data_IF_600341319529
#
_entry.id   IF_600341319529
#
_cell.length_a   1.000
_cell.length_b   1.000
_cell.length_c   1.000
_cell.angle_alpha   90.00
_cell.angle_beta   90.00
_cell.angle_gamma   90.00
#
_symmetry.space_group_name_H-M   'P 1'
#
loop_
_entity.id
_entity.type
_entity.pdbx_description
1 polymer ?
#
# COMPACT_ATOMS: atom_id res chain seq x y z
N UNK A 1 -14.17 18.85 -56.78
CA UNK A 1 -13.30 19.48 -56.25
C UNK A 1 -12.91 19.12 -54.67
N UNK A 2 -12.40 18.60 -54.15
CA UNK A 2 -12.01 18.41 -52.49
C UNK A 2 -12.70 18.33 -51.27
N UNK A 3 -13.05 16.92 -50.83
CA UNK A 3 -13.17 16.36 -49.73
C UNK A 3 -12.10 16.87 -48.81
N UNK A 4 -12.98 17.44 -47.78
CA UNK A 4 -12.23 17.12 -46.16
C UNK A 4 -12.52 17.97 -45.45
N UNK A 5 -12.95 17.57 -44.17
CA UNK A 5 -12.66 17.96 -42.91
C UNK A 5 -13.53 17.11 -42.34
N UNK A 6 -14.39 15.93 -41.63
CA UNK A 6 -14.69 15.35 -40.91
C UNK A 6 -14.20 13.73 -40.30
N UNK A 7 -13.23 14.55 -40.37
CA UNK A 7 -11.72 13.72 -39.31
C UNK A 7 -10.83 14.43 -38.53
N UNK A 8 -11.13 15.72 -37.99
CA UNK A 8 -10.03 16.65 -37.43
C UNK A 8 -10.31 16.17 -35.65
N UNK A 9 -11.97 15.60 -35.11
CA UNK A 9 -12.30 16.28 -34.01
C UNK A 9 -12.12 15.09 -33.30
N UNK A 10 -11.35 13.82 -34.40
CA UNK A 10 -11.21 12.09 -33.35
C UNK A 10 -9.85 12.46 -32.98
N UNK A 11 -8.61 13.26 -33.72
CA UNK A 11 -7.32 13.16 -33.45
C UNK A 11 -7.32 14.15 -31.86
N UNK A 12 -7.89 15.32 -31.54
CA UNK A 12 -7.68 15.99 -30.88
C UNK A 12 -7.99 15.37 -29.14
N UNK A 13 -8.92 14.91 -29.04
CA UNK A 13 -9.75 13.99 -28.11
C UNK A 13 -8.56 12.41 -27.90
N UNK A 14 -7.77 11.99 -28.20
CA UNK A 14 -7.31 10.85 -28.14
C UNK A 14 -5.65 11.79 -27.11
N UNK A 15 -5.05 12.89 -27.94
CA UNK A 15 -3.75 13.08 -27.28
C UNK A 15 -4.45 14.01 -26.19
N UNK A 16 -4.89 14.64 -25.82
CA UNK A 16 -5.72 15.00 -24.04
C UNK A 16 -5.79 13.93 -23.19
N UNK A 17 -6.59 12.68 -23.78
CA UNK A 17 -6.66 12.01 -23.29
C UNK A 17 -5.63 10.85 -22.36
N UNK A 18 -4.29 10.65 -23.42
CA UNK A 18 -3.21 10.30 -23.24
C UNK A 18 -2.49 11.01 -22.09
N UNK A 19 -2.28 11.94 -21.95
CA UNK A 19 -1.50 13.43 -21.03
C UNK A 19 -2.81 12.85 -20.03
N UNK A 20 -3.80 13.16 -19.94
CA UNK A 20 -4.74 13.01 -18.62
C UNK A 20 -4.75 11.69 -18.02
N UNK A 21 -4.67 10.48 -18.66
CA UNK A 21 -4.63 9.05 -18.56
C UNK A 21 -3.00 9.55 -17.71
N UNK A 22 -2.02 9.98 -18.28
CA UNK A 22 -0.28 9.89 -17.38
C UNK A 22 -0.35 10.41 -16.68
N UNK A 23 -0.82 11.62 -16.12
CA UNK A 23 -1.27 12.54 -15.06
C UNK A 23 -1.90 12.10 -14.11
N UNK A 24 -2.82 10.91 -14.21
CA UNK A 24 -3.32 10.63 -13.27
C UNK A 24 -3.23 9.05 -12.69
N UNK A 25 -2.52 8.42 -13.83
CA UNK A 25 -1.67 7.09 -12.91
C UNK A 25 -0.40 7.73 -12.42
N UNK A 26 0.43 9.26 -12.65
CA UNK A 26 1.06 9.96 -11.47
C UNK A 26 0.89 10.14 -10.79
N UNK A 27 -0.50 10.86 -10.76
CA UNK A 27 -0.84 10.97 -8.98
C UNK A 27 -0.74 9.45 -8.39
N UNK A 28 -1.84 8.57 -8.89
CA UNK A 28 -2.14 7.35 -8.54
C UNK A 28 -0.79 6.15 -7.81
N UNK A 29 0.02 6.64 -8.60
CA UNK A 29 1.32 6.34 -8.08
C UNK A 29 1.93 6.94 -7.00
N UNK A 30 1.84 8.10 -7.10
CA UNK A 30 2.07 8.73 -5.99
C UNK A 30 1.40 8.73 -4.72
N UNK A 31 -0.06 8.66 -4.60
CA UNK A 31 -1.01 8.47 -3.63
C UNK A 31 -1.02 7.21 -2.78
N UNK A 32 -0.53 5.98 -3.85
CA UNK A 32 -0.39 4.70 -3.77
C UNK A 32 1.03 4.29 -2.88
N UNK A 33 2.31 4.81 -2.90
CA UNK A 33 3.57 5.19 -2.70
C UNK A 33 3.39 5.20 -1.39
N UNK A 34 2.65 6.48 -1.58
CA UNK A 34 2.51 7.43 -0.03
C UNK A 34 1.57 6.41 0.78
N UNK A 35 0.50 6.12 0.82
CA UNK A 35 -0.39 4.91 1.54
C UNK A 35 0.33 3.37 1.83
N UNK A 36 1.39 2.88 0.69
CA UNK A 36 1.92 1.64 1.00
C UNK A 36 3.00 1.85 2.20
N UNK A 37 4.07 3.76 2.04
CA UNK A 37 4.57 3.35 2.82
C UNK A 37 4.21 3.75 4.45
N UNK A 38 2.94 4.16 4.31
CA UNK A 38 2.02 4.31 6.14
C UNK A 38 1.63 3.17 6.45
N UNK A 39 1.22 2.41 5.65
CA UNK A 39 0.71 1.19 5.63
C UNK A 39 1.65 0.74 6.22
N UNK A 40 3.06 0.44 5.42
CA UNK A 40 4.13 -0.37 6.00
C UNK A 40 4.74 -0.07 7.36
N UNK A 41 5.07 1.20 7.60
CA UNK A 41 5.32 2.14 9.22
C UNK A 41 4.03 1.16 10.01
N UNK A 42 2.94 1.58 9.72
CA UNK A 42 2.40 1.00 11.05
C UNK A 42 1.92 -0.42 10.93
N UNK A 43 2.14 -1.15 10.11
CA UNK A 43 2.24 -2.70 10.03
C UNK A 43 3.67 -3.16 10.89
N UNK A 44 4.88 -2.51 10.26
CA UNK A 44 6.09 -2.78 11.16
C UNK A 44 5.93 -2.21 12.83
N UNK A 45 5.71 -1.63 13.24
CA UNK A 45 5.25 -1.29 14.56
C UNK A 45 4.28 -1.82 15.17
N UNK A 46 3.30 -2.11 14.86
CA UNK A 46 1.96 -3.07 15.49
C UNK A 46 2.90 -4.69 14.89
N UNK A 47 3.43 -4.87 14.18
CA UNK A 47 4.05 -6.34 14.09
C UNK A 47 5.51 -6.28 15.18
N UNK A 48 6.09 -5.40 15.02
CA UNK A 48 6.84 -4.89 16.65
C UNK A 48 6.55 -5.53 18.00
N UNK A 49 5.34 -4.95 17.96
CA UNK A 49 4.20 -4.71 19.28
C UNK A 49 3.72 -6.52 19.57
N UNK A 50 3.04 -7.07 18.57
CA UNK A 50 2.86 -8.53 18.20
C UNK A 50 3.82 -9.28 18.95
N UNK A 51 4.92 -9.56 17.95
CA UNK A 51 5.79 -9.94 18.18
C UNK A 51 6.93 -9.93 19.42
N UNK A 52 6.60 -8.45 20.07
CA UNK A 52 7.13 -8.23 21.85
C UNK A 52 6.28 -8.81 22.84
N UNK A 53 4.93 -9.05 22.19
CA UNK A 53 3.21 -9.14 23.06
C UNK A 53 3.83 -11.28 23.04
N UNK A 54 3.62 -11.42 21.93
CA UNK A 54 4.32 -12.92 21.85
C UNK A 54 5.48 -13.64 22.88
N UNK A 55 6.24 -12.93 22.80
CA UNK A 55 7.84 -13.24 23.33
C UNK A 55 7.33 -12.98 24.68
N UNK A 56 6.87 -11.77 25.12
CA UNK A 56 6.91 -11.75 26.50
C UNK A 56 5.25 -13.08 27.47
N UNK A 57 4.31 -13.18 26.68
CA UNK A 57 3.34 -14.22 26.41
C UNK A 57 3.98 -15.77 26.86
N UNK A 58 5.33 -16.11 26.07
CA UNK A 58 5.71 -17.10 26.35
C UNK A 58 6.60 -17.32 26.62
N UNK A 59 7.41 -16.10 27.76
CA UNK A 59 8.07 -15.84 28.67
C UNK A 59 7.50 -15.69 30.37
N UNK A 60 6.20 -16.28 30.55
CA UNK A 60 4.95 -16.15 31.19
C UNK A 60 5.09 -17.51 31.76
N UNK A 61 5.51 -18.57 30.95
CA UNK A 61 4.88 -19.60 30.95
C UNK A 61 6.28 -20.85 31.52
N UNK A 62 6.17 -21.27 32.55
CA UNK A 62 6.50 -21.87 33.69
C UNK A 62 7.58 -22.51 32.48
N UNK A 63 8.81 -23.07 32.78
CA UNK A 63 10.02 -23.73 32.28
C UNK A 63 10.58 -23.28 30.90
N UNK A 64 9.67 -22.70 30.23
CA UNK A 64 9.99 -21.72 29.23
C UNK A 64 10.82 -20.41 28.82
N UNK A 65 11.14 -19.49 29.79
CA UNK A 65 11.86 -18.31 30.25
C UNK A 65 13.12 -18.35 29.66
N UNK A 66 14.04 -19.03 29.73
CA UNK A 66 15.79 -19.42 29.17
C UNK A 66 15.57 -19.56 27.43
N UNK A 67 15.11 -20.21 27.06
CA UNK A 67 15.14 -20.93 26.08
C UNK A 67 14.33 -19.58 25.22
N UNK A 68 13.40 -18.87 25.21
CA UNK A 68 12.90 -18.33 24.57
C UNK A 68 13.37 -16.86 24.76
N UNK A 69 13.83 -15.99 26.18
CA UNK A 69 14.52 -14.91 25.73
C UNK A 69 15.86 -14.83 25.05
N UNK A 70 16.36 -16.17 23.99
CA UNK A 70 17.45 -16.38 23.41
C UNK A 70 17.07 -16.04 22.19
N UNK A 71 15.69 -16.16 21.94
CA UNK A 71 14.75 -16.56 20.25
C UNK A 71 14.26 -15.10 20.32
N UNK A 72 14.08 -14.25 21.09
CA UNK A 72 13.41 -12.55 21.13
C UNK A 72 13.96 -11.90 20.08
N UNK A 73 15.01 -11.90 19.72
CA UNK A 73 15.65 -10.19 18.62
C UNK A 73 15.30 -11.37 17.84
N UNK A 74 14.98 -12.46 17.46
CA UNK A 74 14.94 -12.83 16.07
C UNK A 74 13.86 -13.08 15.91
N UNK A 75 12.64 -13.17 17.02
CA UNK A 75 11.13 -12.89 16.82
C UNK A 75 11.11 -11.79 16.37
N UNK A 76 11.32 -10.30 17.02
CA UNK A 76 11.05 -9.42 16.68
C UNK A 76 11.06 -9.05 15.18
N UNK A 77 12.71 -9.37 15.01
CA UNK A 77 13.06 -8.99 13.54
C UNK A 77 12.51 -9.37 12.55
N UNK A 78 11.68 -10.93 12.77
CA UNK A 78 10.44 -12.04 12.06
C UNK A 78 9.49 -10.45 11.99
N UNK A 79 8.95 -10.48 13.09
CA UNK A 79 7.65 -9.74 13.62
C UNK A 79 7.53 -8.17 12.68
N UNK A 80 8.44 -7.29 12.49
CA UNK A 80 8.60 -6.36 11.83
C UNK A 80 8.68 -6.35 10.48
N UNK A 81 9.59 -7.53 9.96
CA UNK A 81 9.54 -7.48 8.49
C UNK A 81 7.98 -8.66 8.08
N UNK A 82 7.28 -9.42 9.11
CA UNK A 82 5.76 -9.39 8.31
C UNK A 82 4.76 -8.51 8.54
N UNK A 83 5.77 -7.68 9.62
CA UNK A 83 4.50 -6.12 10.07
C UNK A 83 4.78 -5.19 8.66
N UNK A 84 5.72 -5.13 7.90
CA UNK A 84 6.09 -4.59 6.83
C UNK A 84 5.33 -4.73 5.87
N UNK A 85 5.80 -6.72 5.52
CA UNK A 85 4.78 -6.80 4.48
C UNK A 85 3.63 -6.60 4.08
N UNK A 86 2.68 -6.89 5.09
CA UNK A 86 1.33 -6.87 5.33
C UNK A 86 0.88 -5.45 5.50
N UNK A 87 1.66 -4.86 6.14
CA UNK A 87 1.11 -3.32 6.38
C UNK A 87 1.08 -2.49 4.82
N UNK A 88 2.19 -2.63 4.05
CA UNK A 88 2.64 -2.76 2.16
C UNK A 88 1.46 -3.03 1.45
N UNK A 89 0.94 -4.23 1.88
CA UNK A 89 -0.28 -4.97 0.90
C UNK A 89 -1.36 -4.11 1.46
N UNK A 90 -2.00 -4.23 2.44
CA UNK A 90 -2.94 -3.21 2.77
C UNK A 90 -3.29 -1.83 2.88
N UNK A 91 -1.72 -0.69 2.55
CA UNK A 91 -2.01 0.15 2.37
C UNK A 91 -1.71 0.27 0.78
N UNK A 92 -1.54 -0.55 -0.10
CA UNK A 92 -1.30 -0.57 -1.04
C UNK A 92 -3.13 -1.09 -1.89
N UNK A 93 -3.62 -1.82 -1.39
CA UNK A 93 -4.91 -2.22 -1.68
C UNK A 93 -6.18 -0.88 -0.81
N UNK A 94 -5.89 -0.58 0.11
CA UNK A 94 -6.65 0.62 0.75
C UNK A 94 -6.95 1.95 -0.26
N UNK A 95 -5.51 2.24 -0.60
CA UNK A 95 -4.59 3.52 -1.86
C UNK A 95 -5.50 2.72 -2.93
N UNK A 96 -5.49 1.63 -3.75
CA UNK A 96 -6.30 1.34 -4.77
C UNK A 96 -7.65 1.64 -4.46
N UNK A 97 -8.26 1.20 -3.65
CA UNK A 97 -9.88 1.70 -3.04
C UNK A 97 -10.72 2.82 -3.28
N UNK A 98 -9.34 3.72 -2.55
CA UNK A 98 -9.84 4.76 -2.30
C UNK A 98 -9.56 6.02 -3.44
N UNK A 99 -9.04 6.15 -4.46
CA UNK A 99 -8.67 6.22 -5.79
C UNK A 99 -10.15 5.76 -6.28
N UNK A 100 -10.04 4.67 -6.35
CA UNK A 100 -11.49 3.75 -7.39
C UNK A 100 -12.91 4.53 -6.84
N UNK A 101 -13.20 4.59 -5.70
CA UNK A 101 -13.76 4.95 -4.69
C UNK A 101 -14.38 6.75 -5.17
N UNK A 102 -13.14 7.47 -4.86
CA UNK A 102 -12.92 8.61 -5.75
C UNK A 102 -13.75 8.92 -6.74
N UNK A 103 -13.38 7.99 -7.61
CA UNK A 103 -13.73 8.12 -9.19
C UNK A 103 -15.19 7.97 -9.73
N UNK A 104 -15.63 6.94 -8.61
CA UNK A 104 -17.22 6.66 -8.81
C UNK A 104 -17.82 8.14 -8.31
N UNK A 105 -17.57 8.88 -6.94
CA UNK A 105 -18.22 9.38 -6.28
C UNK A 105 -17.64 11.11 -6.99
N UNK A 106 -17.12 11.15 -7.77
CA UNK A 106 -16.89 12.71 -8.83
C UNK A 106 -17.72 12.41 -9.96
N UNK A 107 -17.72 11.52 -10.45
CA UNK A 107 -18.68 11.13 -11.91
C UNK A 107 -19.97 11.46 -11.63
N UNK A 108 -20.66 12.36 -10.93
CA UNK A 108 -21.65 12.87 -11.30
C UNK A 108 -21.63 14.30 -11.30
#
# INVERSE_FOLDING_TARGET
>A
MKEKNMIDFKAYSNFTSNNCKKTFLKKLCHSIKELAFIGSLNGSVSGVIAAALAAYGYISLPGFGPIITRGIGIALFTGTIIGVIIGSIMGVLVGTFCIFMGDLYTSR
#
